data_IF_505145368792
#
_entry.id   IF_505145368792
#
_cell.length_a   1.000
_cell.length_b   1.000
_cell.length_c   1.000
_cell.angle_alpha   90.00
_cell.angle_beta   90.00
_cell.angle_gamma   90.00
#
_symmetry.space_group_name_H-M   'P 1'
#
loop_
_entity.id
_entity.type
_entity.pdbx_description
1 polymer ?
#
# COMPACT_ATOMS: atom_id res chain seq x y z
N UNK A 1 8.75 -10.84 5.18
CA UNK A 1 8.62 -10.20 4.09
C UNK A 1 7.40 -9.18 4.33
N UNK A 2 7.54 -7.89 2.98
CA UNK A 2 6.76 -7.21 2.99
C UNK A 2 5.36 -7.23 2.78
N UNK A 3 4.96 -8.44 1.57
CA UNK A 3 3.62 -8.93 1.55
C UNK A 3 3.31 -10.19 3.05
N UNK A 4 4.31 -10.90 3.67
CA UNK A 4 3.55 -11.23 5.04
C UNK A 4 3.44 -10.31 5.80
N UNK A 5 4.13 -8.94 6.29
CA UNK A 5 3.38 -7.98 6.83
C UNK A 5 2.12 -7.32 6.68
N UNK A 6 1.86 -7.29 5.18
CA UNK A 6 0.56 -6.97 4.68
C UNK A 6 -0.21 -8.20 4.92
N UNK A 7 -0.37 -9.57 4.89
CA UNK A 7 -0.73 -10.16 5.58
C UNK A 7 -0.97 -10.19 6.98
N UNK A 8 -0.23 -10.45 7.98
CA UNK A 8 -0.64 -10.13 9.16
C UNK A 8 -1.30 -8.99 9.55
N UNK A 9 -0.94 -7.40 9.17
CA UNK A 9 -2.16 -6.38 9.45
C UNK A 9 -3.00 -6.43 8.81
N UNK A 10 -3.49 -7.33 7.81
CA UNK A 10 -5.03 -7.31 6.93
C UNK A 10 -5.67 -8.67 7.78
N UNK A 11 -4.94 -9.05 8.86
CA UNK A 11 -5.73 -10.07 9.75
C UNK A 11 -6.25 -10.25 11.05
N UNK A 12 -5.86 -8.77 11.58
CA UNK A 12 -5.32 -8.35 12.66
C UNK A 12 -6.90 -7.23 13.07
N UNK A 13 -7.79 -7.21 13.13
CA UNK A 13 -9.05 -6.47 13.39
C UNK A 13 -8.71 -5.33 13.82
N UNK A 14 -8.05 -5.16 14.52
CA UNK A 14 -7.64 -3.48 14.94
C UNK A 14 -6.88 -2.39 14.08
N UNK A 15 -6.08 -3.35 13.14
CA UNK A 15 -4.77 -2.38 12.03
C UNK A 15 -5.31 -3.02 10.42
N UNK A 16 -6.17 -3.77 10.52
CA UNK A 16 -6.92 -4.34 9.20
C UNK A 16 -7.18 -2.90 8.27
N UNK A 17 -7.83 -2.21 8.67
CA UNK A 17 -8.29 -0.34 7.77
C UNK A 17 -6.99 0.51 7.80
N UNK A 18 -6.30 0.37 8.26
CA UNK A 18 -4.70 1.07 8.05
C UNK A 18 -4.49 0.52 6.26
N UNK A 19 -4.75 1.86 5.67
CA UNK A 19 -3.57 1.78 4.15
C UNK A 19 -2.40 1.20 4.26
N UNK A 20 -2.10 0.52 3.24
CA UNK A 20 -1.02 -0.08 3.11
C UNK A 20 -0.31 0.36 1.65
N UNK A 21 0.73 1.13 1.52
CA UNK A 21 1.99 1.58 0.59
C UNK A 21 2.86 0.86 0.55
N UNK A 22 3.14 -0.32 -0.66
CA UNK A 22 4.38 -0.83 -1.25
C UNK A 22 5.35 0.37 -2.12
N UNK A 23 6.75 0.27 -1.20
CA UNK A 23 7.61 1.14 -2.11
C UNK A 23 8.75 0.02 -2.63
N UNK A 24 8.72 -0.36 -3.78
CA UNK A 24 9.35 -1.57 -3.86
C UNK A 24 10.27 -1.15 -5.26
N UNK A 25 11.74 -1.82 -5.07
CA UNK A 25 12.39 -1.47 -6.73
C UNK A 25 12.13 -2.81 -7.27
N UNK A 26 11.09 -3.77 -7.23
CA UNK A 26 10.82 -4.86 -7.77
C UNK A 26 9.68 -3.89 -9.34
N UNK A 27 9.84 -4.11 -10.13
CA UNK A 27 8.69 -3.32 -11.54
C UNK A 27 8.27 -4.69 -11.91
N UNK A 28 8.03 -5.79 -11.73
CA UNK A 28 7.97 -7.01 -12.02
C UNK A 28 6.12 -6.63 -11.67
N UNK A 29 5.00 -6.30 -12.77
CA UNK A 29 3.78 -6.14 -13.02
C UNK A 29 3.23 -7.43 -11.85
N UNK A 30 3.64 -8.83 -11.96
CA UNK A 30 2.99 -9.74 -10.71
C UNK A 30 3.11 -9.37 -9.44
N UNK A 31 4.16 -8.73 -9.00
CA UNK A 31 3.99 -8.63 -7.50
C UNK A 31 3.20 -7.15 -7.08
N UNK A 32 3.04 -6.03 -8.30
CA UNK A 32 2.22 -5.27 -7.99
C UNK A 32 0.68 -5.82 -7.76
N UNK A 33 0.40 -6.59 -8.62
CA UNK A 33 -0.67 -7.29 -9.10
C UNK A 33 -1.30 -8.08 -7.85
N UNK A 34 -0.32 -8.75 -7.53
CA UNK A 34 -0.12 -9.52 -6.21
C UNK A 34 -0.51 -8.68 -4.84
N UNK A 35 0.39 -7.29 -4.62
CA UNK A 35 0.16 -6.43 -3.44
C UNK A 35 -1.46 -5.80 -3.52
N UNK A 36 -2.18 -5.45 -4.36
CA UNK A 36 -3.21 -4.68 -4.54
C UNK A 36 -4.30 -6.01 -4.49
N UNK A 37 -4.15 -6.97 -4.79
CA UNK A 37 -5.27 -8.20 -4.73
C UNK A 37 -5.22 -8.65 -3.03
N UNK A 38 -3.92 -8.83 -2.24
CA UNK A 38 -3.94 -9.10 -1.00
C UNK A 38 -4.29 -7.48 0.14
N UNK A 39 -4.93 -6.74 -0.66
CA UNK A 39 -5.59 -5.62 -0.03
C UNK A 39 -4.50 -4.50 0.34
N UNK A 40 -3.13 -4.54 -0.25
CA UNK A 40 -2.49 -3.22 -0.09
C UNK A 40 -3.57 -2.01 -1.04
N UNK A 41 -3.15 -1.19 -0.24
CA UNK A 41 -3.95 0.63 -0.78
C UNK A 41 -3.05 1.32 -2.21
N UNK A 42 -2.12 1.28 -2.39
CA UNK A 42 -0.89 1.32 -3.30
C UNK A 42 0.36 0.38 -3.38
N UNK A 43 0.90 0.21 -4.92
CA UNK A 43 1.89 0.17 -4.50
C UNK A 43 2.72 0.70 -5.69
N UNK A 44 3.82 1.59 -5.67
CA UNK A 44 4.91 2.57 -5.60
C UNK A 44 6.30 2.28 -6.34
N UNK A 45 6.62 1.81 -7.57
CA UNK A 45 8.04 1.50 -8.09
C UNK A 45 9.38 2.59 -7.56
N UNK A 46 10.22 2.13 -7.19
CA UNK A 46 11.71 3.31 -6.70
C UNK A 46 11.89 3.20 -8.80
N UNK A 47 12.86 4.39 -8.79
CA UNK A 47 12.66 5.58 -8.45
C UNK A 47 11.42 6.43 -8.82
N UNK A 48 10.71 6.96 -7.47
CA UNK A 48 9.13 7.85 -7.50
C UNK A 48 9.54 9.34 -7.52
N UNK A 49 8.98 9.90 -7.72
CA UNK A 49 8.66 11.28 -7.34
C UNK A 49 8.31 11.37 -6.31
N UNK A 50 9.20 12.26 -5.03
CA UNK A 50 8.18 12.52 -3.84
C UNK A 50 6.94 13.64 -3.78
N UNK A 51 6.64 14.14 -4.69
CA UNK A 51 5.71 15.13 -4.71
C UNK A 51 4.72 14.10 -5.21
N UNK A 52 4.42 13.02 -5.79
CA UNK A 52 3.75 11.81 -6.18
C UNK A 52 3.63 11.17 -4.79
N UNK A 53 4.43 10.74 -4.30
CA UNK A 53 4.61 9.79 -3.24
C UNK A 53 3.26 10.60 -2.21
N UNK A 54 3.71 12.45 -2.01
CA UNK A 54 2.84 12.85 -0.51
C UNK A 54 1.37 13.28 -1.31
N UNK A 55 1.35 13.03 -2.80
CA UNK A 55 -0.39 13.07 -2.80
C UNK A 55 -0.59 11.67 -2.71
N UNK A 56 -0.17 10.48 -2.82
CA UNK A 56 -1.02 8.99 -2.77
C UNK A 56 -0.92 8.86 -1.24
N UNK A 57 -0.23 9.40 -0.36
CA UNK A 57 -0.06 9.29 1.18
C UNK A 57 -1.54 10.20 1.24
N UNK A 58 -1.43 11.02 1.01
CA UNK A 58 -3.01 11.95 1.38
C UNK A 58 -4.37 11.10 1.08
N UNK A 59 -3.89 11.06 -0.44
CA UNK A 59 -5.39 10.22 -0.56
C UNK A 59 -5.57 8.85 -0.04
N UNK A 60 -4.90 8.10 0.72
CA UNK A 60 -5.03 7.26 1.80
C UNK A 60 -5.05 7.67 2.56
N UNK A 61 -4.48 8.62 3.36
CA UNK A 61 -5.43 9.67 4.67
C UNK A 61 -6.69 9.90 4.94
N UNK A 62 -6.89 10.62 3.40
CA UNK A 62 -8.86 10.59 3.32
C UNK A 62 -9.56 9.18 2.93
N UNK A 63 -9.06 8.29 2.53
CA UNK A 63 -9.67 7.06 2.31
C UNK A 63 -10.31 6.14 4.14
N UNK A 64 -9.80 6.79 4.75
CA UNK A 64 -10.07 6.70 6.55
C UNK A 64 -10.95 7.17 6.87
N UNK A 65 -10.57 8.69 6.78
CA UNK A 65 -11.28 9.63 7.17
C UNK A 65 -13.41 10.11 6.47
N UNK A 66 -13.43 9.44 5.30
CA UNK A 66 -14.55 9.89 4.64
C UNK A 66 -15.87 9.61 5.49
N UNK A 67 -16.37 10.35 6.11
CA UNK A 67 -17.84 10.01 6.47
C UNK A 67 -18.83 10.28 5.83
#
# INVERSE_FOLDING_TARGET
TGFELLNSLKNNPELQDIPVIFLSANKKSEDRIRGLREGAYDYITKPFNPEELILRVERALQSIFSF
#
